data_IF_711205377335
#
_entry.id   IF_711205377335
#
_cell.length_a   1.000
_cell.length_b   1.000
_cell.length_c   1.000
_cell.angle_alpha   90.00
_cell.angle_beta   90.00
_cell.angle_gamma   90.00
#
_symmetry.space_group_name_H-M   'P 1'
#
loop_
_entity.id
_entity.type
_entity.pdbx_description
1 polymer ?
#
# COMPACT_ATOMS: atom_id res chain seq x y z
N UNK A 1 20.41 -7.38 -22.77
CA UNK A 1 19.28 -7.37 -21.62
C UNK A 1 18.76 -6.13 -21.85
N UNK A 2 18.24 -5.28 -22.47
CA UNK A 2 18.09 -3.69 -21.89
C UNK A 2 17.34 -3.72 -20.71
N UNK A 3 17.56 -3.06 -19.60
CA UNK A 3 16.50 -2.97 -18.46
C UNK A 3 14.93 -1.83 -19.03
N UNK A 4 14.24 -2.60 -18.91
CA UNK A 4 12.91 -2.55 -18.83
C UNK A 4 12.42 -2.04 -17.81
N UNK A 5 11.56 -0.80 -18.06
CA UNK A 5 10.77 -0.26 -16.47
C UNK A 5 9.34 -0.37 -16.54
N UNK A 6 8.93 -0.74 -18.11
CA UNK A 6 7.60 -0.97 -18.09
C UNK A 6 6.58 -1.23 -17.35
N UNK A 7 6.95 -2.28 -16.43
CA UNK A 7 6.20 -2.91 -14.96
C UNK A 7 5.97 -1.73 -14.07
N UNK A 8 7.08 -0.63 -13.63
CA UNK A 8 7.39 0.52 -13.05
C UNK A 8 6.13 0.92 -13.47
N UNK A 9 6.10 1.80 -14.83
CA UNK A 9 5.42 2.91 -15.77
C UNK A 9 3.81 2.05 -15.46
N UNK A 10 3.51 0.87 -15.78
CA UNK A 10 2.44 0.38 -15.63
C UNK A 10 1.37 -0.12 -14.15
N UNK A 11 2.36 0.23 -13.28
CA UNK A 11 2.12 0.77 -11.96
C UNK A 11 1.46 1.86 -11.38
N UNK A 12 2.33 2.89 -12.12
CA UNK A 12 1.94 3.91 -11.70
C UNK A 12 1.18 4.79 -12.22
N UNK A 13 0.78 4.39 -13.90
CA UNK A 13 0.16 4.95 -14.70
C UNK A 13 -1.47 5.39 -14.25
N UNK A 14 -1.80 4.30 -13.58
CA UNK A 14 -3.45 4.56 -12.58
C UNK A 14 -3.46 5.69 -12.05
N UNK A 15 -2.68 5.91 -11.04
CA UNK A 15 -2.04 6.85 -10.14
C UNK A 15 -1.98 8.08 -10.90
N UNK A 16 -1.21 8.20 -12.02
CA UNK A 16 -1.11 9.58 -12.94
C UNK A 16 -2.54 9.73 -13.21
N UNK A 17 -2.80 9.33 -13.74
CA UNK A 17 -4.46 9.51 -14.43
C UNK A 17 -5.51 10.01 -13.47
N UNK A 18 -5.36 9.03 -12.67
CA UNK A 18 -6.42 9.76 -11.38
C UNK A 18 -6.40 11.12 -10.85
N UNK A 19 -4.86 11.59 -10.56
CA UNK A 19 -4.80 12.54 -10.14
C UNK A 19 -5.70 13.79 -10.27
N UNK A 20 -5.68 13.92 -11.97
CA UNK A 20 -6.05 15.11 -12.24
C UNK A 20 -7.58 15.19 -12.16
N UNK A 21 -8.28 14.11 -10.94
CA UNK A 21 -10.15 14.17 -10.91
C UNK A 21 -9.77 13.96 -9.27
N UNK A 22 -8.97 13.94 -8.79
CA UNK A 22 -8.84 13.46 -7.36
C UNK A 22 -8.64 15.33 -6.53
N UNK A 23 -9.65 15.65 -5.57
CA UNK A 23 -9.69 16.96 -5.08
C UNK A 23 -8.63 17.42 -4.12
N UNK A 24 -7.33 16.42 -3.81
CA UNK A 24 -6.97 16.91 -2.83
C UNK A 24 -4.82 16.44 -3.24
N UNK A 25 -5.04 15.90 -4.33
CA UNK A 25 -3.59 15.53 -4.66
C UNK A 25 -2.90 16.67 -5.64
N UNK A 26 -3.19 17.74 -5.59
CA UNK A 26 -2.39 18.88 -6.16
C UNK A 26 -1.78 19.53 -4.94
N UNK A 27 -2.09 19.06 -3.51
CA UNK A 27 -1.04 19.87 -2.13
C UNK A 27 0.30 18.78 -2.33
N UNK A 28 1.25 19.28 -1.61
CA UNK A 28 2.40 18.36 -1.68
C UNK A 28 2.47 17.47 -0.87
N UNK A 29 1.13 17.87 0.59
CA UNK A 29 0.42 16.97 1.62
C UNK A 29 -0.33 15.78 1.28
N UNK A 30 -1.25 16.31 0.13
CA UNK A 30 -1.98 15.37 -0.27
C UNK A 30 -1.57 14.79 -1.32
N UNK A 31 -0.19 14.69 -2.43
CA UNK A 31 0.65 13.90 -3.01
C UNK A 31 1.44 13.03 -2.20
N UNK A 32 2.23 13.48 -1.61
CA UNK A 32 2.31 12.82 -0.41
C UNK A 32 1.68 11.58 0.19
N UNK A 33 0.20 11.91 0.85
CA UNK A 33 -0.48 10.65 1.49
C UNK A 33 -0.82 10.19 0.29
N UNK A 34 -1.21 10.64 -0.60
CA UNK A 34 -1.72 9.53 -1.95
C UNK A 34 -0.50 8.34 -2.43
N UNK A 35 0.96 9.04 -1.98
CA UNK A 35 1.80 7.81 -3.02
C UNK A 35 2.20 6.76 -1.87
N UNK A 36 2.10 7.12 -0.30
CA UNK A 36 1.72 6.14 0.81
C UNK A 36 0.57 5.50 0.45
N UNK A 37 -0.09 5.40 0.17
CA UNK A 37 -1.28 4.63 -0.04
C UNK A 37 -1.17 3.64 -1.65
N UNK A 38 -0.91 4.74 -2.11
CA UNK A 38 -0.83 3.51 -3.57
C UNK A 38 0.45 2.74 -3.27
N UNK A 39 1.72 2.94 -2.58
CA UNK A 39 2.49 2.18 -2.58
C UNK A 39 2.48 1.01 -1.94
N UNK A 40 1.43 1.12 -0.45
CA UNK A 40 0.88 -0.26 -0.05
C UNK A 40 -0.19 -0.99 -0.56
N UNK A 41 -1.14 -0.57 -1.42
CA UNK A 41 -2.06 -1.02 -2.44
C UNK A 41 -0.81 -2.12 -3.50
N UNK A 42 -0.05 -1.66 -4.22
CA UNK A 42 1.14 -2.49 -4.92
C UNK A 42 1.65 -2.99 -4.36
N UNK A 43 2.14 -2.69 -3.28
CA UNK A 43 3.31 -3.98 -2.65
C UNK A 43 2.06 -4.89 -2.43
N UNK A 44 0.97 -4.69 -1.99
CA UNK A 44 -0.30 -5.87 -1.54
C UNK A 44 -0.44 -7.19 -2.97
N UNK A 45 -0.79 -6.18 -3.66
CA UNK A 45 -0.93 -6.76 -5.10
C UNK A 45 0.05 -7.62 -5.57
N UNK A 46 1.46 -6.99 -5.27
CA UNK A 46 2.51 -8.18 -5.36
C UNK A 46 3.25 -8.68 -4.69
N UNK A 47 2.45 -9.28 -3.41
CA UNK A 47 2.34 -9.93 -2.44
C UNK A 47 1.21 -11.36 -2.53
N UNK A 48 0.50 -10.88 -3.77
CA UNK A 48 -0.80 -12.16 -3.72
C UNK A 48 -1.50 -11.33 -2.78
N UNK A 49 -2.30 -10.70 -2.38
CA UNK A 49 -2.87 -10.22 -1.12
C UNK A 49 -4.24 -9.33 -2.02
N UNK A 50 -5.45 -9.44 -1.36
CA UNK A 50 -6.27 -8.54 -1.66
C UNK A 50 -6.25 -7.04 -1.34
N UNK A 51 -6.29 -6.09 -1.73
CA UNK A 51 -6.07 -4.72 -1.46
C UNK A 51 -6.99 -4.41 -0.47
N UNK A 52 -8.32 -4.64 -0.52
CA UNK A 52 -9.32 -3.99 0.10
C UNK A 52 -8.89 -4.81 1.36
N UNK A 53 -9.27 -6.00 1.67
CA UNK A 53 -8.95 -6.81 2.31
C UNK A 53 -7.51 -6.19 3.86
N UNK A 54 -6.93 -6.14 2.64
CA UNK A 54 -5.55 -6.23 3.56
C UNK A 54 -5.66 -4.03 4.67
N UNK A 55 -5.93 -3.69 3.30
CA UNK A 55 -6.05 -1.78 3.92
C UNK A 55 -7.09 -2.33 5.53
N UNK A 56 -8.41 -2.75 5.23
CA UNK A 56 -9.29 -3.48 6.35
C UNK A 56 -8.63 -3.58 7.40
N UNK A 57 -7.57 -5.18 7.11
CA UNK A 57 -7.04 -5.70 7.83
C UNK A 57 -6.20 -4.83 9.16
N UNK A 58 -5.31 -3.56 8.27
CA UNK A 58 -4.58 -2.53 8.70
C UNK A 58 -5.63 -1.50 9.49
N UNK A 59 -6.21 -1.04 8.68
CA UNK A 59 -7.10 -0.35 10.24
C UNK A 59 -7.69 -0.94 10.95
N UNK A 60 -7.89 -1.74 10.83
CA UNK A 60 -8.48 -2.47 12.43
C UNK A 60 -7.60 -3.57 13.66
N UNK A 61 -6.45 -3.50 13.23
CA UNK A 61 -5.10 -3.85 13.92
C UNK A 61 -4.09 -3.16 14.56
N UNK A 62 -4.28 -2.00 13.42
CA UNK A 62 -2.78 -1.13 14.23
C UNK A 62 -3.20 0.07 15.08
N UNK A 63 -4.52 0.85 14.92
CA UNK A 63 -5.16 1.53 16.45
C UNK A 63 -4.98 0.48 17.38
N UNK A 64 -5.10 -0.86 17.53
CA UNK A 64 -5.39 -1.35 18.58
C UNK A 64 -4.05 -1.88 19.31
N UNK A 65 -3.34 -1.80 18.33
CA UNK A 65 -1.84 -2.02 18.85
C UNK A 65 -1.25 -0.76 20.03
N UNK A 66 -0.54 -1.70 20.96
CA UNK A 66 -0.05 -0.97 22.21
C UNK A 66 1.32 0.24 21.71
N UNK A 67 1.59 -0.13 21.12
CA UNK A 67 3.20 0.56 20.55
C UNK A 67 3.47 0.75 18.60
N UNK A 68 2.47 1.44 17.98
CA UNK A 68 2.86 1.75 16.72
C UNK A 68 4.17 2.24 15.96
N UNK A 69 5.04 2.89 17.00
CA UNK A 69 6.27 3.38 16.53
C UNK A 69 7.29 2.14 16.90
N UNK A 70 6.57 1.14 17.49
CA UNK A 70 8.13 -0.24 17.22
C UNK A 70 7.97 -1.28 15.96
N UNK A 71 9.34 -0.93 15.62
CA UNK A 71 9.34 -1.46 14.26
C UNK A 71 9.22 -2.86 14.17
N UNK A 72 10.07 -3.93 15.02
CA UNK A 72 9.36 -5.20 15.33
C UNK A 72 8.18 -5.60 15.18
N UNK A 73 7.25 -4.47 16.00
CA UNK A 73 6.02 -5.15 15.91
C UNK A 73 4.83 -4.62 14.23
N UNK A 74 5.81 -3.47 13.80
CA UNK A 74 5.35 -3.11 12.33
C UNK A 74 5.63 -4.21 11.02
N UNK A 75 6.50 -4.90 12.11
CA UNK A 75 6.91 -5.84 10.76
C UNK A 75 6.15 -7.07 10.32
N UNK A 76 5.41 -7.20 11.42
CA UNK A 76 4.13 -8.39 11.82
C UNK A 76 2.93 -8.18 10.93
N UNK A 77 2.77 -7.05 10.21
CA UNK A 77 1.74 -5.98 9.33
C UNK A 77 2.23 -6.24 8.21
N UNK A 78 3.17 -5.80 7.84
CA UNK A 78 3.84 -6.00 6.13
C UNK A 78 3.31 -6.99 5.31
N UNK A 79 3.23 -6.66 4.27
CA UNK A 79 2.75 -7.43 3.09
C UNK A 79 3.11 -8.79 3.02
N UNK A 80 3.96 -9.04 3.09
CA UNK A 80 5.09 -10.25 2.89
C UNK A 80 4.80 -10.93 4.58
N UNK A 81 4.51 -10.85 5.61
CA UNK A 81 4.61 -11.23 6.87
C UNK A 81 3.21 -12.42 6.98
N UNK A 82 3.12 -13.69 7.77
CA UNK A 82 2.39 -14.69 7.84
C UNK A 82 0.67 -14.41 8.43
N UNK A 83 0.95 -12.84 8.99
CA UNK A 83 -0.49 -12.63 9.34
C UNK A 83 -1.42 -12.52 8.24
N UNK A 84 -0.67 -11.15 7.71
CA UNK A 84 -1.30 -10.87 6.90
C UNK A 84 -1.87 -11.90 5.63
N UNK A 85 -0.78 -12.63 5.17
CA UNK A 85 -0.89 -13.57 4.10
C UNK A 85 -2.24 -14.62 4.45
N UNK A 86 -2.30 -15.17 6.14
CA UNK A 86 -3.51 -16.25 6.17
C UNK A 86 -4.61 -15.33 5.95
N UNK A 87 -4.82 -13.95 6.17
CA UNK A 87 -6.59 -13.27 6.53
C UNK A 87 -6.62 -12.95 5.05
N UNK A 88 -5.89 -12.06 4.37
CA UNK A 88 -6.20 -10.95 3.20
C UNK A 88 -5.67 -11.31 1.70
N UNK A 89 -5.27 -12.98 1.93
CA UNK A 89 -5.29 -13.94 0.24
C UNK A 89 -6.26 -13.78 -0.27
N UNK A 90 -6.68 -13.59 -1.75
CA UNK A 90 -7.76 -13.84 -2.30
C UNK A 90 -8.36 -15.10 -2.09
#
# INVERSE_FOLDING_TARGET
>A
MTVSNNTAENSIRPFTVGRKNWLFSNSAKGAKASAIVYSLIETAKANGLDPERYLKYLFEKLPNTANFKDTETLDQYLPWATKPQEKCKE
#
